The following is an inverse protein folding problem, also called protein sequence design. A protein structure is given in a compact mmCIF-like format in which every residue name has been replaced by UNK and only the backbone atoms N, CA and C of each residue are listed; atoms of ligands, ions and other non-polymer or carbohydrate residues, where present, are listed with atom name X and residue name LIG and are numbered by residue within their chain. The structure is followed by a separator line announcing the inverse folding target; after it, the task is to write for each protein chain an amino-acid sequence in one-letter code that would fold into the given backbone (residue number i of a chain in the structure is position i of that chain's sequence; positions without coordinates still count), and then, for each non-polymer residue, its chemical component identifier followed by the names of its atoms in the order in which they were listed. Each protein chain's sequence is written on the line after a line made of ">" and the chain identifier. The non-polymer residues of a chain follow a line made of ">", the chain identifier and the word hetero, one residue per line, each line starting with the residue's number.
data_IF_905506111199
#
_entry.id   IF_905506111199
#
_cell.length_a   1.000
_cell.length_b   1.000
_cell.length_c   1.000
_cell.angle_alpha   90.00
_cell.angle_beta   90.00
_cell.angle_gamma   90.00
#
_symmetry.space_group_name_H-M   'P 1'
#
loop_
_entity.id
_entity.type
_entity.pdbx_description
1 polymer ?
#
# COMPACT_ATOMS: atom_id res chain seq x y z
N UNK A 1 -1.02 5.08 -15.86
CA UNK A 1 -0.23 3.72 -16.81
C UNK A 1 -1.66 2.97 -17.71
N UNK A 2 -1.22 3.15 -18.95
CA UNK A 2 -1.81 2.11 -19.30
C UNK A 2 -2.38 0.99 -19.26
N UNK A 3 -3.05 -0.15 -19.87
CA UNK A 3 -3.50 -1.47 -19.61
C UNK A 3 -2.02 -2.68 -19.94
N UNK A 4 -1.27 -2.43 -20.91
CA UNK A 4 -0.20 -3.17 -21.22
C UNK A 4 1.09 -2.55 -20.24
N UNK A 5 1.13 -1.40 -19.69
CA UNK A 5 2.61 -1.14 -18.36
C UNK A 5 2.10 -1.53 -17.40
N UNK A 6 0.64 -2.40 -17.22
CA UNK A 6 0.17 -2.55 -16.15
C UNK A 6 0.78 -4.12 -16.28
N UNK A 7 0.36 -4.77 -17.16
CA UNK A 7 0.26 -6.30 -17.50
C UNK A 7 2.49 -6.19 -17.24
N UNK A 8 2.71 -5.52 -18.32
CA UNK A 8 4.12 -5.62 -18.05
C UNK A 8 4.53 -5.40 -16.69
N UNK A 9 4.51 -4.97 -15.68
CA UNK A 9 4.70 -5.13 -14.63
C UNK A 9 4.46 -6.18 -13.97
N UNK A 10 3.23 -6.25 -13.87
CA UNK A 10 2.37 -7.94 -13.56
C UNK A 10 3.76 -8.73 -14.06
N UNK A 11 3.89 -9.30 -15.33
CA UNK A 11 4.98 -10.00 -15.60
C UNK A 11 6.34 -9.85 -15.12
N UNK A 12 6.85 -9.01 -14.90
CA UNK A 12 8.22 -8.71 -14.39
C UNK A 12 8.37 -9.49 -12.81
N UNK A 13 6.89 -8.65 -12.28
CA UNK A 13 6.84 -8.93 -11.13
C UNK A 13 6.70 -10.87 -10.94
N UNK A 14 5.92 -11.68 -11.29
CA UNK A 14 5.41 -12.75 -11.52
C UNK A 14 6.51 -13.45 -10.81
N UNK A 15 7.36 -13.71 -11.07
CA UNK A 15 8.35 -15.04 -10.66
C UNK A 15 8.94 -14.45 -9.27
N UNK A 16 8.90 -13.07 -8.39
CA UNK A 16 8.97 -12.73 -7.21
C UNK A 16 8.34 -12.96 -6.16
N UNK A 17 6.90 -13.33 -6.65
CA UNK A 17 6.03 -13.67 -5.81
C UNK A 17 5.99 -14.76 -4.86
N UNK A 18 7.01 -16.06 -5.17
CA UNK A 18 6.77 -17.38 -4.70
C UNK A 18 5.08 -17.73 -4.74
N UNK A 19 4.66 -18.31 -3.69
CA UNK A 19 3.25 -19.08 -3.64
C UNK A 19 2.14 -18.14 -2.73
N UNK A 20 2.95 -16.64 -3.16
CA UNK A 20 1.03 -15.97 -2.75
C UNK A 20 0.32 -16.11 -3.22
N UNK A 21 -1.09 -15.76 -2.43
CA UNK A 21 -2.46 -15.49 -2.73
C UNK A 21 -2.21 -14.31 -2.97
N UNK A 22 -2.97 -13.68 -4.18
CA UNK A 22 -2.67 -12.30 -4.61
C UNK A 22 -4.36 -11.29 -4.63
N UNK A 23 -4.17 -10.24 -3.64
CA UNK A 23 -5.58 -9.04 -3.81
C UNK A 23 -4.87 -8.08 -4.49
N UNK A 24 -5.92 -7.90 -5.53
CA UNK A 24 -5.66 -6.96 -6.58
C UNK A 24 -7.00 -6.08 -6.38
N UNK A 25 -6.68 -4.69 -6.84
CA UNK A 25 -8.04 -4.35 -7.65
C UNK A 25 -8.80 -4.85 -8.84
N UNK A 26 -10.27 -4.79 -8.18
CA UNK A 26 -11.36 -5.15 -9.03
C UNK A 26 -11.36 -4.65 -10.73
N UNK A 27 -10.80 -3.28 -10.79
CA UNK A 27 -10.12 -2.68 -12.33
C UNK A 27 -9.17 -3.60 -12.69
N UNK A 28 -8.71 -4.27 -12.32
CA UNK A 28 -6.91 -5.01 -12.66
C UNK A 28 -7.54 -6.58 -13.26
N UNK A 29 -8.87 -6.56 -12.65
CA UNK A 29 -8.98 -8.61 -13.40
C UNK A 29 -9.28 -8.37 -14.74
N UNK A 30 -9.57 -7.77 -15.60
CA UNK A 30 -9.99 -7.46 -16.75
C UNK A 30 -8.35 -7.68 -17.57
N UNK A 31 -7.44 -6.86 -16.73
CA UNK A 31 -6.16 -7.64 -17.87
C UNK A 31 -5.31 -8.27 -17.03
N UNK A 32 -5.41 -9.03 -15.92
CA UNK A 32 -5.30 -10.06 -15.92
C UNK A 32 -5.53 -11.10 -16.63
N UNK A 33 -6.97 -11.40 -16.60
CA UNK A 33 -7.26 -12.27 -17.55
C UNK A 33 -7.50 -12.15 -19.04
N UNK A 34 -6.93 -11.13 -19.78
CA UNK A 34 -6.95 -10.53 -20.85
C UNK A 34 -5.22 -11.07 -21.06
N UNK A 35 -4.72 -11.14 -20.27
CA UNK A 35 -3.02 -11.31 -20.54
C UNK A 35 -2.59 -13.09 -19.97
N UNK A 36 -3.87 -13.42 -19.44
CA UNK A 36 -3.37 -14.73 -18.61
C UNK A 36 -2.59 -14.99 -18.01
N UNK A 37 -2.26 -13.51 -16.71
CA UNK A 37 -1.01 -13.45 -15.69
C UNK A 37 -1.43 -14.17 -14.50
N UNK A 38 -0.55 -14.51 -13.91
CA UNK A 38 -0.45 -15.23 -12.16
C UNK A 38 -1.32 -16.30 -12.40
N UNK A 39 -0.77 -17.03 -13.37
CA UNK A 39 -1.18 -18.32 -13.63
C UNK A 39 -0.85 -19.69 -13.13
N UNK A 40 -0.23 -19.94 -12.03
CA UNK A 40 -0.17 -20.55 -10.81
C UNK A 40 -0.38 -20.21 -9.52
N UNK A 41 -1.03 -19.04 -9.68
CA UNK A 41 -1.50 -18.56 -8.40
C UNK A 41 -3.58 -18.37 -7.79
N UNK A 42 -3.92 -18.19 -6.70
CA UNK A 42 -4.80 -17.57 -6.40
C UNK A 42 -5.11 -15.72 -6.59
N UNK A 43 -5.96 -15.59 -7.21
CA UNK A 43 -5.93 -14.19 -7.41
C UNK A 43 -7.77 -13.67 -7.15
N UNK A 44 -7.39 -12.45 -5.73
CA UNK A 44 -8.83 -12.21 -5.35
C UNK A 44 -8.81 -10.75 -6.33
N UNK A 45 -9.96 -9.87 -6.06
CA UNK A 45 -10.36 -9.33 -6.05
C UNK A 45 -11.10 -8.33 -5.18
N UNK A 46 -10.52 -7.05 -4.91
CA UNK A 46 -11.23 -5.88 -4.00
C UNK A 46 -11.60 -5.36 -5.00
N UNK A 47 -13.02 -4.77 -4.80
CA UNK A 47 -13.78 -3.43 -4.87
C UNK A 47 -13.83 -2.19 -4.15
N UNK A 48 -13.05 -1.44 -5.29
CA UNK A 48 -12.63 -0.48 -4.40
C UNK A 48 -13.48 1.04 -4.70
N UNK A 49 -14.36 1.23 -4.30
CA UNK A 49 -14.77 3.25 -4.79
C UNK A 49 -14.34 4.20 -4.57
N UNK A 50 -13.88 4.91 -5.70
CA UNK A 50 -13.22 6.59 -5.67
C UNK A 50 -13.95 7.01 -4.93
N UNK A 51 -15.02 7.49 -4.18
CA UNK A 51 -15.48 8.11 -3.04
C UNK A 51 -15.98 7.40 -1.63
N UNK A 52 -14.96 6.57 -1.83
CA UNK A 52 -15.57 5.79 -0.97
C UNK A 52 -14.67 6.36 0.28
N UNK A 53 -15.11 6.29 1.61
CA UNK A 53 -14.79 6.53 3.09
C UNK A 53 -14.28 5.19 3.99
N UNK A 54 -12.85 5.61 4.59
CA UNK A 54 -13.25 4.11 5.65
C UNK A 54 -14.18 4.35 6.49
N UNK A 55 -14.68 3.21 7.17
CA UNK A 55 -15.77 3.29 7.90
C UNK A 55 -15.53 3.85 8.99
N UNK A 56 -16.34 4.80 10.18
CA UNK A 56 -15.90 5.11 11.34
C UNK A 56 -16.04 4.22 12.48
N UNK A 57 -14.76 3.93 13.25
CA UNK A 57 -14.53 3.37 14.20
C UNK A 57 -16.00 3.07 15.36
N UNK A 58 -15.95 1.82 15.61
CA UNK A 58 -15.19 0.81 15.60
C UNK A 58 -15.22 -0.03 14.51
N UNK A 59 -16.10 0.35 13.44
CA UNK A 59 -16.45 -0.68 12.13
C UNK A 59 -15.07 -0.78 11.90
N UNK A 60 -15.28 -2.32 11.95
CA UNK A 60 -13.18 -2.75 10.86
C UNK A 60 -13.97 -2.31 9.41
N UNK A 61 -12.53 -2.84 8.28
CA UNK A 61 -13.13 -2.82 7.33
C UNK A 61 -13.36 -4.20 6.88
N UNK A 62 -14.51 -4.66 6.07
CA UNK A 62 -15.15 -5.52 5.48
C UNK A 62 -14.47 -5.95 3.91
N UNK A 63 -13.47 -7.00 3.66
CA UNK A 63 -13.02 -7.03 2.36
C UNK A 63 -14.62 -7.73 1.73
N UNK A 64 -15.51 -8.06 2.01
CA UNK A 64 -16.88 -8.77 1.47
C UNK A 64 -17.70 -7.43 1.33
N UNK A 65 -17.35 -6.01 1.38
CA UNK A 65 -17.96 -4.99 0.75
C UNK A 65 -17.22 -4.28 -0.56
N UNK A 66 -17.91 -2.75 -0.22
CA UNK A 66 -16.65 -1.94 -1.47
C UNK A 66 -15.53 -1.17 0.09
N UNK A 67 -14.74 -1.06 -0.72
CA UNK A 67 -13.78 -0.29 0.13
C UNK A 67 -13.12 0.55 -0.44
N UNK A 68 -13.00 2.02 0.39
CA UNK A 68 -12.47 3.28 -0.22
C UNK A 68 -11.26 2.35 -1.11
N UNK A 69 -11.52 3.64 -1.42
CA UNK A 69 -9.79 3.95 -2.94
C UNK A 69 -8.82 4.01 -1.78
N UNK A 70 -7.60 3.56 -2.17
CA UNK A 70 -6.04 3.43 -1.44
C UNK A 70 -5.40 4.54 -1.84
N UNK A 71 -4.91 4.99 -0.99
CA UNK A 71 -3.86 6.09 -1.68
C UNK A 71 -2.53 5.29 -1.69
N UNK A 72 -2.40 4.51 -1.27
CA UNK A 72 -1.21 3.79 -1.00
C UNK A 72 -1.52 2.14 -0.67
N UNK A 73 -0.46 1.18 -1.46
CA UNK A 73 -0.91 -0.34 -1.35
C UNK A 73 -0.86 -0.55 0.49
N UNK A 74 0.08 -0.06 1.26
CA UNK A 74 0.00 -0.11 2.69
C UNK A 74 -1.24 0.09 3.31
N UNK A 75 -2.06 0.87 3.16
CA UNK A 75 -3.36 1.32 3.37
C UNK A 75 -4.12 -0.08 3.22
N UNK A 76 -4.42 -0.40 2.22
CA UNK A 76 -4.72 -1.99 1.31
C UNK A 76 -4.26 -3.00 2.30
N UNK A 77 -3.42 -3.02 2.56
CA UNK A 77 -2.82 -4.16 3.77
C UNK A 77 -2.72 -4.02 4.77
N UNK A 78 -3.40 -3.10 5.35
CA UNK A 78 -3.83 -2.35 7.00
C UNK A 78 -5.16 -2.68 7.15
N UNK A 79 -5.90 -2.52 5.85
CA UNK A 79 -7.32 -2.87 5.97
C UNK A 79 -7.90 -4.72 5.68
N UNK A 80 -7.07 -5.49 5.25
CA UNK A 80 -6.59 -6.80 4.69
C UNK A 80 -6.11 -7.41 6.57
N UNK A 81 -5.33 -6.82 6.84
CA UNK A 81 -4.69 -7.47 8.22
C UNK A 81 -5.83 -7.47 9.59
N UNK A 82 -6.38 -5.73 9.17
CA UNK A 82 -7.76 -5.73 10.75
C UNK A 82 -8.69 -6.47 9.95
N UNK A 83 -8.99 -6.49 8.76
CA UNK A 83 -10.38 -7.95 8.54
C UNK A 83 -9.94 -9.36 8.87
N UNK A 84 -8.71 -9.82 8.74
CA UNK A 84 -8.30 -10.95 8.87
C UNK A 84 -8.03 -10.86 10.75
N UNK A 85 -8.30 -10.23 11.48
CA UNK A 85 -7.62 -10.23 13.16
C UNK A 85 -6.75 -10.01 13.18
N UNK A 86 -5.97 -9.89 13.06
CA UNK A 86 -4.52 -9.46 13.17
C UNK A 86 -4.36 -8.56 13.96
N UNK A 87 -3.84 -8.24 15.40
CA UNK A 87 -4.31 -7.71 16.48
C UNK A 87 -2.59 -7.04 16.57
N UNK A 88 -1.73 -7.48 16.13
CA UNK A 88 0.01 -6.39 16.57
C UNK A 88 0.35 -6.58 14.39
N UNK A 89 0.04 -5.16 14.31
CA UNK A 89 0.62 -4.72 12.95
C UNK A 89 2.28 -4.16 13.39
N UNK A 90 3.25 -4.13 12.20
CA UNK A 90 3.94 -3.98 11.83
C UNK A 90 4.46 -3.66 10.57
N UNK A 91 4.39 -1.84 10.51
CA UNK A 91 4.96 -1.57 8.98
C UNK A 91 6.22 -1.05 8.94
N UNK A 92 6.92 -1.69 7.57
CA UNK A 92 8.03 -1.56 6.76
C UNK A 92 8.29 -1.19 5.62
N UNK A 93 9.05 -0.10 5.75
CA UNK A 93 9.52 0.13 4.18
C UNK A 93 8.50 0.76 3.87
N UNK A 94 7.53 2.11 4.44
CA UNK A 94 6.61 2.68 4.56
C UNK A 94 7.42 4.12 4.79
N UNK A 95 8.12 4.93 3.63
CA UNK A 95 8.82 5.93 4.25
C UNK A 95 8.02 7.38 3.77
N UNK A 96 7.38 7.21 2.91
CA UNK A 96 6.71 8.63 2.29
C UNK A 96 7.18 9.97 2.89
N UNK A 97 8.63 10.25 2.56
CA UNK A 97 9.48 11.54 2.59
C UNK A 97 9.80 11.93 1.20
N UNK A 98 9.08 11.71 -0.17
CA UNK A 98 9.71 12.54 -1.03
C UNK A 98 9.24 13.68 -1.45
N UNK A 99 8.33 14.28 -0.44
CA UNK A 99 7.72 15.75 -0.74
C UNK A 99 9.37 16.64 -0.05
N UNK A 100 9.53 15.55 0.84
CA UNK A 100 11.03 16.34 1.63
C UNK A 100 12.39 16.17 0.90
N UNK A 101 12.70 14.76 0.67
CA UNK A 101 14.03 14.41 -0.30
C UNK A 101 13.97 14.77 -1.82
N UNK A 102 12.77 15.45 -1.95
CA UNK A 102 12.86 15.65 -3.75
C UNK A 102 13.27 14.25 -4.53
N UNK A 103 13.50 12.82 -4.16
CA UNK A 103 13.83 12.04 -4.68
C UNK A 103 13.02 10.65 -4.06
N UNK A 104 12.36 9.94 -5.13
CA UNK A 104 11.68 8.82 -4.86
C UNK A 104 12.69 7.21 -4.67
N UNK A 105 12.64 6.42 -3.73
CA UNK A 105 13.86 5.42 -3.45
C UNK A 105 12.52 4.20 -3.54
N UNK A 106 13.51 3.39 -4.11
CA UNK A 106 12.54 1.56 -3.98
C UNK A 106 14.24 0.71 -2.70
N UNK A 107 13.63 0.45 -2.26
CA UNK A 107 13.95 -0.87 -1.54
C UNK A 107 15.00 -1.83 -1.98
N UNK A 108 15.33 -1.79 -3.41
CA UNK A 108 16.17 -2.08 -4.26
C UNK A 108 15.70 -2.31 -6.25
N UNK A 109 16.71 -2.35 -7.08
CA UNK A 109 16.69 -1.63 -8.03
C UNK A 109 15.85 -2.35 -8.79
N UNK A 110 14.76 -1.50 -9.42
CA UNK A 110 13.81 -2.48 -10.47
C UNK A 110 14.51 -2.70 -11.57
N UNK A 111 14.18 -4.33 -11.80
CA UNK A 111 14.25 -4.64 -13.05
C UNK A 111 13.79 -4.48 -14.41
N UNK A 112 12.90 -3.66 -13.75
CA UNK A 112 11.82 -3.29 -15.09
C UNK A 112 11.72 -1.61 -15.06
N UNK A 113 10.67 -1.11 -16.17
CA UNK A 113 10.99 0.36 -16.18
C UNK A 113 9.52 0.74 -15.14
N UNK A 114 9.65 1.75 -14.42
CA UNK A 114 8.13 1.80 -14.02
C UNK A 114 7.94 3.21 -14.08
N UNK A 115 6.78 2.99 -15.14
CA UNK A 115 6.44 4.17 -15.47
C UNK A 115 5.78 5.08 -14.36
N UNK A 116 6.50 5.78 -13.47
CA UNK A 116 5.61 6.64 -12.41
C UNK A 116 5.63 8.07 -12.95
N UNK A 117 4.41 8.52 -13.57
CA UNK A 117 4.18 9.87 -13.97
C UNK A 117 4.71 10.84 -12.92
N UNK A 118 5.00 10.72 -11.99
CA UNK A 118 5.20 11.52 -10.76
C UNK A 118 6.83 11.78 -10.43
N UNK A 119 7.39 11.14 -11.12
CA UNK A 119 9.09 11.15 -10.93
C UNK A 119 9.80 11.36 -12.31
N UNK A 120 10.47 11.79 -12.75
CA UNK A 120 11.81 11.70 -13.95
C UNK A 120 12.59 9.99 -13.99
N UNK A 121 12.81 10.07 -15.05
CA UNK A 121 14.19 8.99 -15.28
C UNK A 121 15.25 8.70 -13.92
N UNK A 122 15.54 10.15 -13.37
CA UNK A 122 16.40 9.78 -12.14
C UNK A 122 15.82 9.78 -10.80
N UNK A 123 14.70 9.57 -11.34
CA UNK A 123 13.59 9.06 -9.65
C UNK A 123 13.52 10.61 -8.91
N UNK A 124 13.47 12.01 -9.11
CA UNK A 124 13.16 13.56 -9.07
C UNK A 124 11.85 13.51 -9.09
N UNK A 125 11.21 14.14 -7.94
CA UNK A 125 9.77 14.54 -8.27
C UNK A 125 9.82 15.57 -8.68
N UNK A 126 8.63 15.41 -9.93
CA UNK A 126 8.40 16.32 -11.23
C UNK A 126 6.80 16.93 -10.55
N UNK A 127 6.13 15.89 -10.15
CA UNK A 127 4.21 16.66 -9.45
C UNK A 127 5.20 17.97 -8.54
N UNK A 128 4.16 18.63 -9.19
CA UNK A 128 4.14 20.08 -8.59
C UNK A 128 3.69 19.83 -6.89
N UNK A 129 4.39 20.36 -6.07
CA UNK A 129 4.21 20.75 -4.52
C UNK A 129 2.80 20.58 -4.46
N UNK A 130 2.02 21.41 -5.00
CA UNK A 130 0.65 21.44 -4.67
C UNK A 130 -0.12 20.21 -4.57
N UNK A 131 0.53 19.43 -5.33
CA UNK A 131 -0.12 18.15 -6.05
C UNK A 131 0.02 17.35 -4.59
N UNK A 132 1.62 16.87 -4.77
CA UNK A 132 2.14 16.62 -3.90
C UNK A 132 1.38 16.44 -2.05
N UNK A 133 0.91 18.05 -2.06
CA UNK A 133 0.67 18.24 -0.43
C UNK A 133 -1.08 17.58 -0.70
N UNK A 134 -1.47 17.35 -2.07
CA UNK A 134 -2.86 17.07 -1.62
C UNK A 134 -3.24 15.82 -1.48
N UNK A 135 -2.32 15.13 -1.98
CA UNK A 135 -2.03 14.00 -2.12
C UNK A 135 -1.27 13.39 -0.63
N UNK A 136 -0.47 13.72 -0.43
CA UNK A 136 -0.07 13.44 1.28
C UNK A 136 -1.16 14.09 2.12
N UNK A 137 -1.98 14.98 2.06
CA UNK A 137 -3.11 14.91 2.62
C UNK A 137 -4.24 13.83 2.83
N UNK A 138 -4.26 13.57 1.55
CA UNK A 138 -5.35 12.73 1.82
C UNK A 138 -5.13 10.54 2.56
N UNK A 139 -2.84 10.80 1.90
CA UNK A 139 -2.49 9.64 2.25
C UNK A 139 -2.65 9.54 3.92
N UNK A 140 -2.38 10.46 4.61
CA UNK A 140 -1.70 11.01 5.99
C UNK A 140 -3.75 10.69 6.80
N UNK A 141 -4.30 11.45 6.14
CA UNK A 141 -6.11 11.27 6.47
C UNK A 141 -6.49 9.63 6.91
N UNK A 142 -5.68 8.91 5.31
CA UNK A 142 -6.45 7.10 5.34
C UNK A 142 -5.60 6.55 6.44
N UNK A 143 -4.14 6.83 6.69
CA UNK A 143 -3.58 6.15 7.68
C UNK A 143 -3.71 6.20 9.23
N UNK A 144 -4.25 7.93 9.22
CA UNK A 144 -4.88 7.87 10.51
C UNK A 144 -6.61 7.39 11.10
N UNK A 145 -7.13 7.23 10.10
CA UNK A 145 -8.47 6.54 10.09
C UNK A 145 -8.09 4.79 9.99
N UNK A 146 -7.23 4.08 9.63
CA UNK A 146 -6.94 3.12 9.81
C UNK A 146 -6.26 2.59 11.31
N UNK A 147 -5.17 3.52 12.12
CA UNK A 147 -4.99 4.04 13.33
C UNK A 147 -6.08 3.85 14.63
N UNK A 148 -6.87 4.86 14.22
CA UNK A 148 -8.45 4.79 14.82
C UNK A 148 -9.19 3.34 14.70
N UNK A 149 -9.51 3.01 14.11
CA UNK A 149 -10.53 1.55 13.86
C UNK A 149 -9.43 0.77 14.79
N UNK A 150 -8.07 0.69 13.87
CA UNK A 150 -7.22 -0.52 15.11
C UNK A 150 -7.22 -0.15 16.39
N UNK A 151 -7.33 0.79 16.98
CA UNK A 151 -7.43 1.59 18.55
C UNK A 151 -8.68 0.88 18.98
N UNK A 152 -9.76 1.35 18.65
CA UNK A 152 -10.51 1.11 19.00
C UNK A 152 -11.09 -0.16 18.90
N UNK A 153 -10.28 -1.16 18.23
CA UNK A 153 -10.29 -2.62 18.32
C UNK A 153 -9.40 -3.29 19.17
N UNK A 154 -8.85 -2.93 19.49
CA UNK A 154 -8.16 -3.25 20.74
C UNK A 154 -6.47 -3.75 19.99
N UNK A 155 -6.47 -2.98 18.33
CA UNK A 155 -5.23 -3.62 17.38
C UNK A 155 -4.51 -2.47 17.74
N UNK A 156 -2.82 -3.07 17.57
CA UNK A 156 -1.81 -1.98 17.69
C UNK A 156 -1.25 -2.16 16.48
N UNK A 157 -1.46 -1.17 15.62
CA UNK A 157 0.14 -0.37 14.13
C UNK A 157 0.88 0.08 14.68
N UNK A 158 2.13 -0.60 14.55
CA UNK A 158 3.28 0.38 14.39
C UNK A 158 4.38 0.63 13.69
N UNK A 159 5.18 1.49 13.38
CA UNK A 159 6.13 1.46 12.27
C UNK A 159 7.52 1.35 12.83
N UNK A 160 8.27 0.13 12.23
CA UNK A 160 9.04 0.09 12.16
C UNK A 160 10.43 0.40 10.76
N UNK A 161 9.94 0.97 10.08
CA UNK A 161 10.71 1.37 8.91
C UNK A 161 12.00 2.22 9.51
N UNK A 162 12.93 1.88 9.41
CA UNK A 162 14.38 3.25 9.60
C UNK A 162 14.34 4.23 8.98
N UNK A 163 13.79 5.34 9.87
CA UNK A 163 13.15 7.00 9.05
C UNK A 163 12.11 6.62 8.34
N UNK A 164 12.14 7.58 7.29
CA UNK A 164 10.60 7.95 6.87
C UNK A 164 10.21 8.77 7.58
N UNK A 165 9.05 9.40 7.14
CA UNK A 165 8.00 10.66 7.58
C UNK A 165 6.84 9.99 7.82
N UNK A 166 6.15 8.87 7.77
CA UNK A 166 5.15 9.09 8.61
C UNK A 166 5.19 8.45 10.25
N UNK A 167 4.31 9.45 10.51
CA UNK A 167 4.31 9.46 12.27
C UNK A 167 2.92 9.63 12.51
N UNK A 168 1.96 9.05 11.61
CA UNK A 168 0.56 8.66 12.02
C UNK A 168 0.68 7.10 13.64
N UNK A 169 1.82 6.40 13.48
CA UNK A 169 2.09 5.34 13.98
C UNK A 169 3.56 5.30 15.18
N UNK A 170 2.89 4.45 16.04
CA UNK A 170 4.22 4.94 17.17
C UNK A 170 5.45 3.89 16.31
N UNK A 171 6.86 4.52 16.61
CA UNK A 171 7.89 4.23 15.94
C UNK A 171 8.83 3.14 16.79
N UNK A 172 8.82 1.97 16.51
CA UNK A 172 9.78 1.33 17.09
C UNK A 172 11.12 0.47 16.40
N UNK A 173 11.97 0.03 17.17
CA UNK A 173 13.08 -0.40 16.13
C UNK A 173 12.65 -1.89 16.11
N UNK A 174 13.27 -1.67 14.62
CA UNK A 174 12.88 -3.33 13.66
C UNK A 174 13.69 -4.33 14.74
N UNK A 175 14.39 -4.04 15.22
CA UNK A 175 15.77 -5.32 15.85
C UNK A 175 14.59 -5.57 17.30
N UNK A 176 14.02 -4.78 18.31
CA UNK A 176 13.03 -5.10 19.22
C UNK A 176 11.94 -5.90 18.73
N UNK A 177 11.60 -6.06 17.75
CA UNK A 177 10.75 -7.32 17.12
C UNK A 177 10.43 -8.49 17.50
N UNK A 178 12.14 -8.91 17.52
CA UNK A 178 12.55 -10.25 17.60
C UNK A 178 13.60 -10.53 18.96
N UNK A 179 13.16 -9.40 19.84
CA UNK A 179 14.15 -9.96 21.16
C UNK A 179 13.80 -10.82 22.26
N UNK A 180 12.53 -11.26 21.58
CA UNK A 180 11.88 -12.30 22.75
C UNK A 180 11.83 -13.71 22.06
N UNK A 181 12.56 -13.99 20.85
CA UNK A 181 12.58 -15.06 20.12
C UNK A 181 13.55 -15.77 20.00
#
# INVERSE_FOLDING_TARGET
>A
MSADDIADLFTAMDPYLGDAELLLSAEEAEIVQRHGLFPKRKVRYLALDPAGILPPPPRLPDLTELLPNVQSVPIMALMIAMYMGFHNIHLLGCDHDEIWSGIYKYAFTPSFTINDPSVDTERRVITSTHDLLQNYSLLWRQYRQCRLIAEANGMRITNATAGGRLDEFERVAYESLFADV
#
